data_IF_436250907100
#
_entry.id   IF_436250907100
#
_cell.length_a   1.000
_cell.length_b   1.000
_cell.length_c   1.000
_cell.angle_alpha   90.00
_cell.angle_beta   90.00
_cell.angle_gamma   90.00
#
_symmetry.space_group_name_H-M   'P 1'
#
loop_
_entity.id
_entity.type
_entity.pdbx_description
1 polymer ?
#
# COMPACT_ATOMS: atom_id res chain seq x y z
N UNK A 1 4.25 22.66 31.12
CA UNK A 1 5.64 22.89 30.78
C UNK A 1 6.02 21.11 30.21
N UNK A 2 5.74 20.22 31.14
CA UNK A 2 6.22 18.89 30.65
C UNK A 2 4.94 18.26 29.22
N UNK A 3 3.94 19.34 29.18
CA UNK A 3 3.50 18.27 27.58
C UNK A 3 4.23 19.28 26.44
N UNK A 4 4.88 20.23 26.88
CA UNK A 4 5.41 21.25 25.54
C UNK A 4 6.79 20.15 25.21
N UNK A 5 7.54 20.19 26.29
CA UNK A 5 8.91 19.36 26.09
C UNK A 5 8.44 17.80 25.84
N UNK A 6 7.23 17.06 25.83
CA UNK A 6 6.65 15.44 25.65
C UNK A 6 6.95 15.86 23.86
N UNK A 7 5.87 17.05 23.87
CA UNK A 7 5.54 17.45 22.29
C UNK A 7 7.18 16.93 21.44
N UNK A 8 7.46 18.14 22.11
CA UNK A 8 9.29 18.81 21.38
C UNK A 8 10.15 17.48 21.34
N UNK A 9 9.93 16.48 22.57
CA UNK A 9 10.79 15.53 22.62
C UNK A 9 10.85 14.19 21.31
N UNK A 10 9.47 13.80 21.19
CA UNK A 10 9.05 12.99 20.57
C UNK A 10 8.72 12.93 19.00
N UNK A 11 8.41 14.41 18.97
CA UNK A 11 8.61 15.32 17.41
C UNK A 11 9.74 15.15 16.87
N UNK A 12 10.98 15.75 17.70
CA UNK A 12 12.45 15.22 17.35
C UNK A 12 13.17 14.01 16.78
N UNK A 13 12.62 13.14 18.11
CA UNK A 13 13.36 12.00 18.04
C UNK A 13 12.48 11.36 16.74
N UNK A 14 11.41 10.96 16.74
CA UNK A 14 10.22 10.73 15.75
C UNK A 14 10.35 10.59 14.03
N UNK A 15 10.62 12.09 13.85
CA UNK A 15 10.32 12.82 12.58
C UNK A 15 11.01 12.08 11.89
N UNK A 16 11.72 11.50 11.25
CA UNK A 16 12.32 10.21 10.26
C UNK A 16 11.52 9.14 10.20
N UNK A 17 10.71 8.48 11.19
CA UNK A 17 9.42 8.10 10.92
C UNK A 17 8.70 8.17 10.76
N UNK A 18 8.32 9.54 11.65
CA UNK A 18 7.01 9.99 10.54
C UNK A 18 6.73 10.36 8.99
N UNK A 19 7.74 10.77 8.85
CA UNK A 19 8.35 11.38 7.56
C UNK A 19 7.68 10.69 6.24
N UNK A 20 8.27 9.12 6.87
CA UNK A 20 8.37 7.78 6.18
C UNK A 20 6.73 7.50 6.23
N UNK A 21 6.45 7.08 7.04
CA UNK A 21 4.81 7.08 6.94
C UNK A 21 4.29 8.25 6.98
N UNK A 22 4.51 9.35 6.65
CA UNK A 22 3.44 10.27 5.75
C UNK A 22 3.60 10.11 4.48
N UNK A 23 4.99 10.45 3.85
CA UNK A 23 5.32 10.14 2.78
C UNK A 23 4.45 8.96 1.87
N UNK A 24 4.75 7.51 2.17
CA UNK A 24 4.16 6.10 1.82
C UNK A 24 2.74 6.26 2.08
N UNK A 25 2.25 7.58 3.07
CA UNK A 25 0.77 7.17 3.31
C UNK A 25 0.56 7.88 1.90
N UNK A 26 0.75 9.39 1.81
CA UNK A 26 0.37 10.03 0.97
C UNK A 26 0.44 8.99 -0.44
N UNK A 27 1.46 8.53 -1.08
CA UNK A 27 1.93 7.87 -1.92
C UNK A 27 1.06 6.50 -2.17
N UNK A 28 0.74 5.86 -0.90
CA UNK A 28 -0.58 4.87 -1.44
C UNK A 28 -1.73 5.25 -1.70
N UNK A 29 -2.31 6.45 -0.74
CA UNK A 29 -4.04 7.36 -0.50
C UNK A 29 -4.05 7.81 -2.31
N UNK A 30 -2.84 8.32 -3.06
CA UNK A 30 -2.95 9.09 -3.75
C UNK A 30 -2.28 8.94 -5.18
N UNK A 31 -2.02 7.53 -4.95
CA UNK A 31 -1.42 6.24 -5.76
C UNK A 31 -1.42 6.86 -7.57
N UNK A 32 -3.04 6.52 -8.31
CA UNK A 32 -3.08 6.54 -9.32
C UNK A 32 -3.32 8.51 -9.89
N UNK A 33 -3.67 9.22 -8.64
CA UNK A 33 -4.01 10.73 -8.78
C UNK A 33 -2.62 11.41 -9.17
N UNK A 34 -1.57 10.94 -8.19
CA UNK A 34 -0.13 11.64 -8.22
C UNK A 34 0.95 11.16 -8.20
N UNK A 35 0.98 9.75 -7.18
CA UNK A 35 2.21 9.38 -7.29
C UNK A 35 2.69 8.79 -8.88
N UNK A 36 2.10 7.63 -8.89
CA UNK A 36 2.11 6.89 -10.66
C UNK A 36 2.40 8.08 -11.33
N UNK A 37 1.49 9.49 -12.00
CA UNK A 37 2.10 10.01 -13.14
C UNK A 37 3.32 10.95 -12.97
N UNK A 38 3.60 10.94 -11.56
CA UNK A 38 5.32 11.81 -11.11
C UNK A 38 6.12 10.75 -11.10
N UNK A 39 5.92 9.34 -10.88
CA UNK A 39 6.93 8.62 -10.77
C UNK A 39 7.17 7.98 -12.43
N UNK A 40 6.31 7.97 -13.20
CA UNK A 40 6.56 7.53 -14.75
C UNK A 40 7.04 8.56 -15.44
N UNK A 41 7.02 10.23 -15.25
CA UNK A 41 7.39 10.77 -15.70
C UNK A 41 9.31 11.45 -15.75
N UNK A 42 10.19 10.34 -14.01
CA UNK A 42 10.95 10.13 -13.65
C UNK A 42 11.63 9.15 -13.58
N UNK A 43 11.45 7.89 -13.78
CA UNK A 43 11.75 6.96 -14.19
C UNK A 43 10.26 5.77 -14.77
N UNK A 44 11.04 4.74 -15.46
CA UNK A 44 9.89 3.53 -16.16
C UNK A 44 9.54 3.10 -14.66
N UNK A 45 8.16 2.74 -14.88
CA UNK A 45 7.33 1.94 -13.88
C UNK A 45 6.44 0.62 -15.25
N UNK A 46 6.89 0.17 -14.60
CA UNK A 46 6.06 -1.16 -15.80
C UNK A 46 4.70 -1.12 -15.80
N UNK A 47 4.03 -1.02 -16.74
CA UNK A 47 2.43 -1.09 -16.71
C UNK A 47 1.68 -2.24 -16.19
N UNK A 48 1.28 -2.51 -15.44
CA UNK A 48 0.32 -3.86 -15.05
C UNK A 48 -1.01 -3.70 -16.02
N UNK A 49 -1.33 -4.75 -16.13
CA UNK A 49 -2.80 -5.31 -17.04
C UNK A 49 -3.64 -4.66 -16.85
N UNK A 50 -3.89 -3.73 -15.14
CA UNK A 50 -4.44 -2.97 -14.83
C UNK A 50 -4.41 -1.19 -15.61
N UNK A 51 -3.18 -0.94 -15.93
CA UNK A 51 -2.96 0.16 -16.19
C UNK A 51 -3.35 0.05 -18.25
N UNK A 52 -3.19 -0.95 -18.36
CA UNK A 52 -3.75 -1.16 -19.97
C UNK A 52 -5.22 -1.12 -20.55
N UNK A 53 -6.06 -0.85 -19.29
CA UNK A 53 -7.90 -1.05 -19.24
C UNK A 53 -8.31 0.62 -19.01
N UNK A 54 -9.21 0.42 -19.32
CA UNK A 54 -10.19 1.74 -19.16
C UNK A 54 -11.10 0.78 -17.83
N UNK A 55 -11.03 1.29 -16.95
CA UNK A 55 -12.07 0.89 -16.07
C UNK A 55 -13.96 1.14 -15.85
N UNK A 56 -14.61 -0.17 -15.98
CA UNK A 56 -16.43 0.67 -16.25
C UNK A 56 -16.45 0.90 -14.91
N UNK A 57 -18.19 1.44 -15.38
CA UNK A 57 -18.39 1.89 -13.84
C UNK A 57 -18.97 0.98 -13.11
N UNK A 58 -19.50 1.13 -11.49
CA UNK A 58 -20.03 0.16 -10.90
C UNK A 58 -21.57 -0.16 -11.32
N UNK A 59 -21.93 0.28 -11.75
CA UNK A 59 -23.61 0.45 -12.92
C UNK A 59 -23.27 -1.07 -14.17
N UNK A 60 -21.83 -0.46 -14.37
CA UNK A 60 -21.79 -2.03 -15.75
C UNK A 60 -20.39 -2.40 -15.61
N UNK A 61 -20.79 -3.76 -15.18
CA UNK A 61 -19.53 -4.67 -14.21
C UNK A 61 -19.57 -5.65 -15.82
N UNK A 62 -18.19 -5.57 -16.10
CA UNK A 62 -17.70 -6.72 -16.69
C UNK A 62 -17.96 -8.16 -16.37
N UNK A 63 -19.34 -9.01 -17.34
CA UNK A 63 -19.01 -10.13 -16.53
C UNK A 63 -17.76 -10.85 -17.06
N UNK A 64 -17.46 -12.10 -16.51
CA UNK A 64 -16.72 -13.05 -16.99
C UNK A 64 -17.50 -14.51 -17.76
N UNK A 65 -16.39 -14.39 -18.92
CA UNK A 65 -17.21 -15.62 -19.35
C UNK A 65 -16.43 -16.91 -18.90
N UNK A 66 -15.20 -16.35 -18.31
CA UNK A 66 -14.80 -17.97 -17.63
C UNK A 66 -14.67 -17.91 -16.58
N UNK A 67 -14.56 -19.37 -15.56
CA UNK A 67 -14.81 -19.67 -14.53
C UNK A 67 -13.41 -19.33 -13.68
N UNK A 68 -13.76 -19.64 -12.11
CA UNK A 68 -12.63 -19.40 -11.53
C UNK A 68 -11.86 -20.76 -11.68
N UNK A 69 -12.44 -21.87 -11.81
CA UNK A 69 -12.06 -23.42 -11.71
C UNK A 69 -10.93 -23.38 -13.20
N UNK A 70 -11.57 -22.71 -14.08
CA UNK A 70 -10.88 -23.00 -15.52
C UNK A 70 -9.62 -22.42 -15.40
N UNK A 71 -9.66 -20.70 -14.60
CA UNK A 71 -8.69 -19.76 -14.38
C UNK A 71 -7.85 -20.17 -13.74
N UNK A 72 -7.83 -21.44 -12.29
CA UNK A 72 -6.88 -21.74 -11.36
C UNK A 72 -6.31 -22.76 -12.04
N UNK A 73 -7.10 -23.43 -12.89
CA UNK A 73 -6.50 -24.67 -13.67
C UNK A 73 -5.01 -24.34 -14.42
N UNK A 74 -5.94 -23.39 -15.12
CA UNK A 74 -4.53 -22.90 -16.57
C UNK A 74 -3.60 -21.89 -15.37
N UNK A 75 -3.90 -20.93 -14.16
CA UNK A 75 -2.85 -20.72 -13.45
C UNK A 75 -1.85 -21.84 -12.78
N UNK A 76 -2.21 -22.72 -12.30
CA UNK A 76 -1.26 -24.04 -11.76
C UNK A 76 -0.31 -24.10 -13.11
N UNK A 77 -0.80 -24.97 -14.04
CA UNK A 77 0.14 -24.90 -15.15
C UNK A 77 1.07 -24.13 -15.70
N UNK A 78 0.53 -22.70 -15.70
CA UNK A 78 1.51 -21.54 -15.93
C UNK A 78 2.50 -21.28 -14.81
N UNK A 79 2.19 -21.42 -13.45
CA UNK A 79 3.01 -21.08 -12.64
C UNK A 79 4.33 -22.44 -12.54
N UNK A 80 3.55 -23.77 -12.98
CA UNK A 80 4.45 -24.85 -12.80
C UNK A 80 5.83 -24.38 -13.76
N UNK A 81 5.37 -23.94 -15.01
CA UNK A 81 5.71 -23.54 -16.07
C UNK A 81 7.64 -22.59 -16.23
N UNK A 82 6.76 -21.56 -15.05
CA UNK A 82 7.81 -20.68 -14.24
C UNK A 82 8.47 -21.07 -12.77
N UNK A 83 8.49 -22.21 -12.52
CA UNK A 83 9.02 -23.16 -11.71
C UNK A 83 8.64 -22.18 -9.97
N UNK A 84 7.24 -22.04 -10.30
CA UNK A 84 6.60 -21.40 -8.35
C UNK A 84 6.29 -22.39 -7.98
N UNK A 85 7.09 -22.66 -6.76
CA UNK A 85 6.46 -23.48 -5.59
C UNK A 85 5.52 -23.80 -4.80
N UNK A 86 5.00 -22.00 -4.71
CA UNK A 86 3.91 -21.88 -3.76
C UNK A 86 2.69 -22.68 -4.36
N UNK A 87 1.63 -22.71 -3.77
CA UNK A 87 -0.07 -23.02 -4.07
C UNK A 87 -0.57 -21.99 -4.63
N UNK A 88 -1.69 -22.28 -5.33
CA UNK A 88 -2.51 -20.91 -5.34
C UNK A 88 -3.15 -21.05 -3.53
N UNK A 89 -2.88 -19.91 -3.47
CA UNK A 89 -3.54 -19.21 -2.00
C UNK A 89 -5.02 -18.64 -2.19
N UNK A 90 -4.75 -17.57 -3.20
CA UNK A 90 -5.98 -17.28 -3.47
C UNK A 90 -6.46 -16.67 -5.10
N UNK A 91 -7.26 -16.34 -5.57
CA UNK A 91 -7.84 -15.48 -6.40
C UNK A 91 -9.15 -14.74 -6.41
N UNK A 92 -9.11 -13.90 -7.65
CA UNK A 92 -10.19 -12.45 -7.48
C UNK A 92 -10.40 -12.17 -9.28
N UNK A 93 -11.65 -11.87 -9.11
CA UNK A 93 -11.80 -11.21 -10.25
C UNK A 93 -12.25 -10.02 -10.33
N UNK A 94 -11.76 -8.56 -11.20
CA UNK A 94 -12.01 -7.43 -11.36
C UNK A 94 -12.93 -7.10 -12.13
N UNK A 95 -14.13 -7.15 -11.51
CA UNK A 95 -15.31 -6.69 -12.28
C UNK A 95 -15.09 -5.07 -13.38
N UNK A 96 -14.69 -4.30 -12.67
CA UNK A 96 -14.23 -3.00 -13.52
C UNK A 96 -12.88 -3.11 -14.57
N UNK A 97 -12.49 -3.91 -14.65
CA UNK A 97 -11.34 -4.32 -15.29
C UNK A 97 -11.50 -5.83 -16.59
N UNK A 98 -12.13 -6.83 -15.84
CA UNK A 98 -12.39 -8.03 -16.74
C UNK A 98 -11.07 -9.00 -16.67
N UNK A 99 -10.50 -8.58 -15.05
CA UNK A 99 -9.76 -9.76 -15.77
C UNK A 99 -9.45 -10.38 -14.00
N UNK A 100 -9.38 -11.51 -14.19
CA UNK A 100 -8.60 -12.43 -13.10
C UNK A 100 -7.08 -11.91 -12.27
N UNK A 101 -7.05 -11.96 -11.28
CA UNK A 101 -5.78 -12.72 -10.71
C UNK A 101 -5.78 -13.54 -10.03
N UNK A 102 -4.74 -14.19 -9.52
CA UNK A 102 -4.32 -15.61 -9.05
C UNK A 102 -2.88 -15.60 -8.67
N UNK A 103 -3.18 -15.26 -6.96
CA UNK A 103 -1.93 -15.41 -6.14
C UNK A 103 -1.56 -17.03 -5.98
N UNK A 104 -0.03 -16.73 -5.27
CA UNK A 104 0.86 -18.04 -5.29
C UNK A 104 1.18 -17.84 -3.91
N UNK A 105 1.04 -18.36 -2.40
CA UNK A 105 1.42 -18.04 -1.33
C UNK A 105 0.56 -19.72 -1.10
N UNK A 106 1.57 -19.76 0.39
CA UNK A 106 0.96 -20.74 1.47
C UNK A 106 -0.29 -20.07 2.41
N UNK A 107 -1.11 -21.08 3.58
CA UNK A 107 -1.47 -20.54 4.14
C UNK A 107 -0.77 -19.48 4.82
N UNK A 108 -1.29 -18.52 5.37
CA UNK A 108 -0.87 -17.39 6.44
C UNK A 108 0.38 -16.31 5.78
N UNK A 109 0.39 -17.06 4.53
CA UNK A 109 1.75 -16.08 4.03
C UNK A 109 1.79 -15.35 2.85
N UNK A 110 0.47 -14.63 3.04
CA UNK A 110 -0.46 -13.44 2.17
C UNK A 110 -0.11 -12.71 1.89
N UNK A 111 1.16 -11.77 2.69
CA UNK A 111 1.98 -10.53 2.65
C UNK A 111 3.13 -10.91 1.96
N UNK A 112 3.87 -11.84 2.22
CA UNK A 112 5.37 -12.64 0.97
C UNK A 112 6.27 -11.68 1.56
N UNK A 113 7.44 -11.74 0.72
CA UNK A 113 8.63 -11.39 1.60
C UNK A 113 8.79 -10.09 1.55
N UNK A 114 9.20 -9.34 2.58
CA UNK A 114 9.22 -8.30 3.19
C UNK A 114 7.80 -7.54 3.49
N UNK A 115 6.59 -8.23 3.13
CA UNK A 115 5.02 -7.69 3.32
C UNK A 115 5.00 -6.78 1.83
N UNK A 116 5.24 -7.56 0.96
CA UNK A 116 5.14 -6.68 -0.52
C UNK A 116 4.01 -7.51 -1.75
N UNK A 117 3.88 -8.57 -1.10
CA UNK A 117 2.26 -9.44 -1.32
C UNK A 117 3.34 -10.53 -2.21
N UNK A 118 2.17 -11.11 -2.60
CA UNK A 118 2.84 -12.96 -2.97
C UNK A 118 2.91 -12.87 -4.96
N UNK A 119 3.18 -13.14 -5.27
CA UNK A 119 3.29 -13.31 -6.75
C UNK A 119 1.97 -13.58 -7.54
N UNK A 120 1.33 -12.51 -8.85
CA UNK A 120 0.09 -12.78 -8.96
C UNK A 120 0.35 -13.16 -10.60
N UNK A 121 -0.53 -14.07 -10.98
CA UNK A 121 -0.67 -14.16 -12.48
C UNK A 121 -2.20 -13.17 -12.72
N UNK A 122 -2.35 -12.99 -13.96
CA UNK A 122 -3.69 -12.11 -14.70
C UNK A 122 -4.02 -12.89 -15.91
N UNK A 123 -4.69 -12.89 -15.56
CA UNK A 123 -5.98 -13.30 -17.13
C UNK A 123 -6.92 -12.79 -17.67
N UNK A 124 -7.53 -12.67 -18.68
CA UNK A 124 -8.58 -12.06 -19.01
C UNK A 124 -9.69 -12.96 -18.97
N UNK A 125 -10.79 -12.30 -18.32
CA UNK A 125 -12.21 -12.60 -17.69
C UNK A 125 -12.92 -13.15 -19.39
N UNK A 126 -12.59 -13.04 -20.52
CA UNK A 126 -13.32 -13.10 -21.86
C UNK A 126 -12.71 -14.44 -22.04
N UNK A 127 -12.08 -14.06 -22.10
CA UNK A 127 -11.34 -15.87 -23.10
C UNK A 127 -9.88 -16.16 -22.43
N UNK A 128 -10.18 -16.09 -21.44
CA UNK A 128 -8.81 -16.58 -20.22
C UNK A 128 -7.46 -16.24 -20.59
N UNK A 129 -6.78 -15.75 -21.42
CA UNK A 129 -5.57 -15.49 -22.03
C UNK A 129 -4.50 -14.84 -21.06
N UNK A 130 -3.39 -15.01 -20.63
CA UNK A 130 -2.35 -14.67 -19.84
C UNK A 130 -2.55 -12.80 -20.31
N UNK A 131 -2.51 -12.06 -19.48
CA UNK A 131 -1.85 -10.43 -19.51
C UNK A 131 -1.06 -9.85 -19.02
N UNK A 132 -0.68 -10.55 -17.96
CA UNK A 132 1.07 -10.66 -17.42
C UNK A 132 1.15 -10.98 -16.08
N UNK A 133 1.98 -10.52 -15.29
CA UNK A 133 2.48 -11.20 -13.29
C UNK A 133 2.67 -9.23 -13.01
N UNK A 134 2.46 -9.89 -11.79
CA UNK A 134 3.25 -8.99 -10.47
C UNK A 134 4.35 -9.96 -9.80
N UNK A 135 5.31 -9.86 -9.72
CA UNK A 135 6.59 -10.32 -9.11
C UNK A 135 6.79 -9.59 -7.77
N UNK A 136 7.14 -10.09 -6.78
CA UNK A 136 7.56 -9.53 -5.36
C UNK A 136 9.10 -9.30 -5.66
N UNK A 137 9.52 -7.84 -5.97
CA UNK A 137 10.78 -7.69 -5.57
C UNK A 137 11.67 -7.57 -6.69
N UNK A 138 10.44 -7.82 -7.98
CA UNK A 138 11.34 -7.87 -9.10
C UNK A 138 10.27 -6.38 -10.21
N UNK A 139 11.31 -6.12 -11.22
CA UNK A 139 11.44 -5.33 -12.05
C UNK A 139 12.26 -3.58 -12.43
N UNK A 140 11.74 -2.45 -12.32
CA UNK A 140 13.07 -1.44 -12.71
C UNK A 140 13.29 -1.08 -11.46
N UNK A 141 14.36 -0.37 -10.80
CA UNK A 141 14.50 0.38 -9.62
C UNK A 141 12.78 1.31 -8.99
N UNK A 142 12.60 1.93 -10.33
CA UNK A 142 10.94 2.60 -9.31
C UNK A 142 9.75 1.61 -9.18
N UNK A 143 10.00 0.08 -10.37
CA UNK A 143 8.49 -0.70 -9.86
C UNK A 143 9.32 -1.22 -8.08
N UNK A 144 10.35 -1.59 -8.14
CA UNK A 144 10.97 -1.62 -6.59
C UNK A 144 10.70 -0.66 -5.31
N UNK A 145 10.71 0.61 -5.75
CA UNK A 145 10.66 2.17 -5.18
C UNK A 145 8.99 1.27 -4.80
N UNK A 146 8.40 1.56 -5.83
CA UNK A 146 6.77 1.42 -5.89
C UNK A 146 6.22 0.40 -4.64
N UNK A 147 6.62 -0.95 -4.99
CA UNK A 147 6.42 -2.45 -4.71
C UNK A 147 6.75 -1.73 -2.41
N UNK A 148 7.96 -0.76 -2.54
CA UNK A 148 8.56 -0.68 -0.89
C UNK A 148 7.32 0.10 -0.13
N UNK A 149 6.37 1.10 -0.99
CA UNK A 149 5.87 2.02 -0.07
C UNK A 149 5.03 1.12 0.73
N UNK A 150 3.93 0.22 0.69
CA UNK A 150 3.23 -0.83 1.80
C UNK A 150 4.04 -1.31 2.39
N UNK A 151 4.79 -1.66 2.67
CA UNK A 151 5.89 -2.20 3.02
C UNK A 151 6.62 -1.75 4.12
N UNK A 152 6.98 -0.82 3.55
CA UNK A 152 7.55 0.84 4.44
C UNK A 152 6.23 1.18 5.75
N UNK A 153 5.18 1.57 4.98
CA UNK A 153 3.98 2.21 5.61
C UNK A 153 3.60 0.99 6.94
N UNK A 154 3.65 0.00 6.71
CA UNK A 154 2.97 -1.06 7.64
C UNK A 154 4.47 -1.39 8.41
N UNK A 155 5.52 -1.06 8.28
CA UNK A 155 6.84 -1.31 9.10
C UNK A 155 6.81 -3.12 8.82
N UNK A 156 6.27 -3.69 7.56
CA UNK A 156 6.59 -5.27 7.06
C UNK A 156 7.77 -5.50 6.45
N UNK A 157 8.44 -4.24 6.09
CA UNK A 157 9.41 -4.35 5.81
C UNK A 157 11.08 -4.96 6.46
N UNK A 158 10.70 -4.71 7.77
CA UNK A 158 11.47 -5.01 8.99
C UNK A 158 11.08 -6.64 9.41
N UNK A 159 9.62 -6.99 9.05
CA UNK A 159 9.54 -8.13 10.08
C UNK A 159 8.65 -7.58 11.22
N UNK A 160 8.23 -8.34 12.05
CA UNK A 160 8.17 -8.30 13.40
C UNK A 160 8.36 -6.69 14.27
N UNK A 161 9.86 -6.61 14.39
CA UNK A 161 10.32 -5.22 14.67
C UNK A 161 9.98 -4.02 14.04
N UNK A 162 10.06 -3.92 12.78
CA UNK A 162 9.09 -2.93 11.99
C UNK A 162 7.64 -2.77 12.35
N UNK A 163 7.08 -3.77 12.52
CA UNK A 163 5.27 -3.50 13.03
C UNK A 163 5.33 -3.02 14.40
N UNK A 164 5.96 -3.83 15.11
CA UNK A 164 5.91 -3.08 16.86
C UNK A 164 6.66 -1.53 16.71
N UNK A 165 7.47 -1.03 15.90
CA UNK A 165 7.75 0.64 15.59
C UNK A 165 7.03 1.47 15.10
N UNK A 166 6.27 0.31 14.03
CA UNK A 166 4.87 1.21 13.35
C UNK A 166 3.95 1.50 14.56
N UNK A 167 3.68 0.71 15.17
CA UNK A 167 2.33 0.69 16.57
C UNK A 167 2.58 1.65 17.21
N UNK A 168 3.58 1.72 17.59
CA UNK A 168 4.50 2.60 19.09
C UNK A 168 4.43 4.31 18.74
N UNK A 169 4.88 4.04 16.93
CA UNK A 169 4.94 5.21 15.66
C UNK A 169 3.37 5.90 16.54
N UNK A 170 2.46 5.19 16.45
CA UNK A 170 1.06 5.74 16.31
C UNK A 170 0.77 6.22 17.80
N UNK A 171 0.82 4.96 18.77
CA UNK A 171 0.73 5.94 19.97
C UNK A 171 1.30 7.20 20.34
N UNK A 172 2.42 7.20 19.65
CA UNK A 172 2.84 8.35 20.04
C UNK A 172 2.60 9.68 18.94
N UNK A 173 2.05 9.50 18.23
CA UNK A 173 1.46 10.76 16.93
C UNK A 173 -0.50 10.73 17.33
N UNK A 174 -0.59 10.41 18.23
CA UNK A 174 -2.23 9.94 19.46
C UNK A 174 -1.62 10.86 20.16
N UNK A 175 -0.96 10.82 21.23
CA UNK A 175 0.04 11.02 22.17
C UNK A 175 0.24 13.07 21.79
N UNK A 176 0.88 13.14 20.52
CA UNK A 176 1.61 14.26 20.07
C UNK A 176 0.14 15.29 19.46
N UNK A 177 -0.99 14.62 18.83
CA UNK A 177 -2.01 14.87 18.60
C UNK A 177 -2.92 16.05 20.05
N UNK A 178 -3.26 14.92 21.10
CA UNK A 178 -3.62 15.47 22.29
C UNK A 178 -3.16 16.98 22.99
N UNK A 179 -1.37 16.54 23.35
CA UNK A 179 -0.20 17.40 23.80
C UNK A 179 -0.50 18.57 22.90
N UNK A 180 -0.71 18.57 21.48
CA UNK A 180 -0.58 19.71 20.20
C UNK A 180 -1.85 21.03 20.99
N UNK A 181 -3.03 19.63 21.17
CA UNK A 181 -4.50 20.67 21.16
C UNK A 181 -4.08 21.23 22.32
N UNK A 182 -3.86 20.75 23.44
CA UNK A 182 -3.58 21.51 24.40
C UNK A 182 -2.68 22.51 24.22
N UNK A 183 -1.68 22.25 24.20
CA UNK A 183 -0.81 23.57 23.40
C UNK A 183 -1.35 25.04 23.08
N UNK A 184 -2.15 24.23 21.77
CA UNK A 184 -2.86 25.29 21.08
C UNK A 184 -3.83 26.27 22.10
N UNK A 185 -4.52 25.12 23.09
CA UNK A 185 -6.24 26.05 23.74
C UNK A 185 -5.02 26.89 25.00
N UNK A 186 -4.18 26.24 25.31
CA UNK A 186 -3.50 27.22 26.40
C UNK A 186 -2.53 28.41 25.67
N UNK A 187 -2.57 28.31 25.15
CA UNK A 187 -1.92 29.64 23.89
C UNK A 187 -2.68 30.55 23.65
N UNK A 188 -3.79 29.84 23.05
CA UNK A 188 -5.41 30.76 22.27
C UNK A 188 -5.76 31.48 24.37
N UNK A 189 -6.29 30.92 25.24
CA UNK A 189 -6.30 31.53 26.26
C UNK A 189 -5.89 32.54 26.80
N UNK A 190 -4.57 32.19 26.68
CA UNK A 190 -3.44 33.67 27.11
C UNK A 190 -3.37 34.65 26.06
N UNK A 191 -3.86 34.49 24.85
CA UNK A 191 -3.99 35.41 24.13
C UNK A 191 -5.01 36.24 24.24
N UNK A 192 -5.97 35.53 24.74
CA UNK A 192 -7.58 36.62 24.81
C UNK A 192 -7.79 36.80 25.83
N UNK A 193 -7.24 36.75 27.14
CA UNK A 193 -6.43 37.31 28.54
C UNK A 193 -6.08 38.74 28.46
N UNK A 194 -4.68 38.91 27.35
CA UNK A 194 -4.09 39.64 26.82
C UNK A 194 -4.35 40.86 26.34
N UNK A 195 -6.04 40.82 25.51
CA UNK A 195 -6.66 41.62 24.71
C UNK A 195 -8.07 42.20 25.33
N UNK A 196 -8.33 41.71 26.50
CA UNK A 196 -9.02 42.41 27.39
C UNK A 196 -8.53 43.40 28.04
N UNK A 197 -9.10 44.68 27.67
CA UNK A 197 -8.51 45.74 28.53
C UNK A 197 -9.44 45.71 30.06
N UNK A 198 -8.16 46.63 30.79
CA UNK A 198 -8.48 46.77 32.34
C UNK A 198 -9.71 47.86 32.42
#
# INVERSE_FOLDING_TARGET
>A
RINFDIHRAFGLWLWGVLFVVAFTAFSLNLYSEVFYPVMSKISKVSPTPFDTRVPTSHDNPILPKQTYETIIAKARADAKARGFTAPVGGAFYSAHYGIYGVAFHKVGDDHGAGGVGPPYLYYDGADGRYLGERLPWKGTAADIFVQAQFPLHSGRILGVPGRILISLTGLVVAALSVTGVVIWLKKRRARVLRKKPA
#
